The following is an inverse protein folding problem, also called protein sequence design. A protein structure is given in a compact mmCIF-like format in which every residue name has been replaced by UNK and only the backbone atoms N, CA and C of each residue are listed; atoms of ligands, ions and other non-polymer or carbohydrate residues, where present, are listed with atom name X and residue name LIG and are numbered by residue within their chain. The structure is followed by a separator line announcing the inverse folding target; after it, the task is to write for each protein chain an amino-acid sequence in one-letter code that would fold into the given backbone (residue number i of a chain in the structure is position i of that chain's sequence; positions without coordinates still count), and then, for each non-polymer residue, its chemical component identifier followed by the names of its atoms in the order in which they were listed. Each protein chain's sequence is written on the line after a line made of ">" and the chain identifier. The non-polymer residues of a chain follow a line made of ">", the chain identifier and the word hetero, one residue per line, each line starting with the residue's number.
data_IF_972964821125
#
_entry.id   IF_972964821125
#
_cell.length_a   1.000
_cell.length_b   1.000
_cell.length_c   1.000
_cell.angle_alpha   90.00
_cell.angle_beta   90.00
_cell.angle_gamma   90.00
#
_symmetry.space_group_name_H-M   'P 1'
#
loop_
_entity.id
_entity.type
_entity.pdbx_description
1 polymer ?
#
# COMPACT_ATOMS: atom_id res chain seq x y z
N UNK A 1 16.60 2.55 40.05
CA UNK A 1 16.07 2.54 38.64
C UNK A 1 16.16 3.85 38.01
N UNK A 2 16.84 4.40 37.26
CA UNK A 2 16.34 6.28 36.80
C UNK A 2 15.08 6.11 35.80
N UNK A 3 14.03 6.71 36.63
CA UNK A 3 12.91 6.80 35.63
C UNK A 3 13.30 7.37 34.07
N UNK A 4 13.37 6.28 33.04
CA UNK A 4 13.59 7.00 31.69
C UNK A 4 12.65 7.78 31.28
N UNK A 5 12.93 8.95 30.87
CA UNK A 5 11.97 10.10 30.82
C UNK A 5 10.82 9.63 29.94
N UNK A 6 9.56 9.85 30.03
CA UNK A 6 8.39 9.82 29.00
C UNK A 6 8.16 11.07 28.62
N UNK A 7 8.26 10.99 27.21
CA UNK A 7 7.96 12.22 26.34
C UNK A 7 6.69 12.63 26.34
N UNK A 8 6.05 13.45 26.74
CA UNK A 8 4.47 13.79 26.16
C UNK A 8 4.32 15.24 25.59
N UNK A 9 3.15 14.54 24.48
CA UNK A 9 3.19 15.85 23.59
C UNK A 9 1.71 15.65 22.97
N UNK A 10 0.81 16.64 21.94
CA UNK A 10 -0.21 16.40 21.20
C UNK A 10 0.55 15.12 19.84
N UNK A 11 -0.46 14.72 19.30
CA UNK A 11 -0.44 13.55 18.79
C UNK A 11 0.64 14.13 17.43
N UNK A 12 0.10 15.39 17.24
CA UNK A 12 1.02 15.50 15.74
C UNK A 12 2.52 15.75 15.95
N UNK A 13 2.54 16.30 17.20
CA UNK A 13 3.95 16.67 17.29
C UNK A 13 4.85 15.60 17.51
N UNK A 14 4.37 14.32 18.39
CA UNK A 14 4.40 12.92 18.50
C UNK A 14 4.82 12.41 17.04
N UNK A 15 4.25 12.83 16.53
CA UNK A 15 4.48 11.71 14.55
C UNK A 15 5.65 12.40 14.47
N UNK A 16 5.38 13.97 14.37
CA UNK A 16 6.69 14.47 14.19
C UNK A 16 8.30 14.50 14.36
N UNK A 17 8.16 14.17 15.73
CA UNK A 17 8.97 13.85 16.71
C UNK A 17 9.76 11.82 16.04
N UNK A 18 8.95 11.49 15.83
CA UNK A 18 9.14 9.92 14.92
C UNK A 18 10.01 10.51 13.80
N UNK A 19 9.18 10.69 13.00
CA UNK A 19 9.52 10.82 11.57
C UNK A 19 11.43 11.90 11.71
N UNK A 20 11.09 12.83 12.36
CA UNK A 20 12.87 13.30 12.96
C UNK A 20 13.62 12.19 13.47
N UNK A 21 13.21 11.30 14.54
CA UNK A 21 13.90 10.11 14.68
C UNK A 21 14.58 9.14 13.54
N UNK A 22 13.47 8.78 12.48
CA UNK A 22 13.67 7.81 11.75
C UNK A 22 14.54 8.71 10.99
N UNK A 23 14.59 9.82 10.36
CA UNK A 23 14.99 10.70 9.10
C UNK A 23 16.80 10.76 10.03
N UNK A 24 17.00 10.92 11.31
CA UNK A 24 18.44 10.41 12.05
C UNK A 24 19.02 9.77 11.78
N UNK A 25 18.20 8.57 12.06
CA UNK A 25 19.05 6.84 12.01
C UNK A 25 19.30 6.61 10.44
N UNK A 26 18.40 6.76 9.72
CA UNK A 26 18.75 6.63 8.19
C UNK A 26 20.00 7.53 7.81
N UNK A 27 20.09 8.69 8.32
CA UNK A 27 21.44 9.52 7.79
C UNK A 27 22.59 8.44 8.49
N UNK A 28 22.32 8.02 10.13
CA UNK A 28 23.18 7.43 11.03
C UNK A 28 23.90 6.26 10.12
N UNK A 29 22.93 5.39 9.44
CA UNK A 29 23.10 4.14 8.74
C UNK A 29 23.79 4.37 7.34
N UNK A 30 23.53 5.81 6.88
CA UNK A 30 24.07 6.20 5.20
C UNK A 30 23.43 6.24 4.52
N UNK A 31 21.56 5.88 4.56
CA UNK A 31 20.78 5.67 4.23
C UNK A 31 20.70 7.09 3.36
N UNK A 32 20.14 7.38 2.07
CA UNK A 32 19.76 8.64 1.81
C UNK A 32 18.70 7.42 0.58
N UNK A 33 17.31 8.10 0.86
CA UNK A 33 16.13 7.71 0.33
C UNK A 33 15.62 8.80 -1.18
N UNK A 34 15.19 8.08 -2.23
CA UNK A 34 14.91 9.09 -3.31
C UNK A 34 13.91 9.70 -3.05
N UNK A 35 13.92 11.12 -3.29
CA UNK A 35 12.86 12.47 -2.59
C UNK A 35 11.68 11.86 -2.87
N UNK A 36 11.21 11.67 -4.20
CA UNK A 36 9.53 10.91 -4.44
C UNK A 36 9.26 9.40 -3.79
N UNK A 37 9.99 8.81 -3.20
CA UNK A 37 10.14 7.49 -2.27
C UNK A 37 9.89 7.84 -0.91
N UNK A 38 10.77 8.64 -0.31
CA UNK A 38 10.94 8.91 0.54
C UNK A 38 9.89 9.26 1.97
N UNK A 39 8.68 9.47 1.07
CA UNK A 39 7.86 10.27 2.49
C UNK A 39 6.84 8.29 2.60
N UNK A 40 6.79 7.91 1.53
CA UNK A 40 6.12 6.32 1.13
C UNK A 40 7.26 4.95 2.07
N UNK A 41 8.78 5.64 1.98
CA UNK A 41 9.50 4.43 2.81
C UNK A 41 9.68 4.33 4.31
N UNK A 42 9.45 5.92 4.64
CA UNK A 42 9.50 6.75 6.03
C UNK A 42 8.13 6.09 6.65
N UNK A 43 7.19 5.76 5.92
CA UNK A 43 5.51 5.97 7.09
C UNK A 43 5.39 4.23 6.69
N UNK A 44 6.46 3.63 6.06
CA UNK A 44 6.51 2.05 6.06
C UNK A 44 7.41 1.73 7.71
N UNK A 45 8.45 2.44 6.96
CA UNK A 45 9.66 2.12 8.56
C UNK A 45 8.69 2.51 9.71
N UNK A 46 7.92 3.84 9.83
CA UNK A 46 7.24 4.34 10.97
C UNK A 46 5.95 3.29 11.40
N UNK A 47 5.04 2.82 10.51
CA UNK A 47 4.43 1.72 10.56
C UNK A 47 4.93 0.09 11.64
N UNK A 48 6.11 -0.04 11.03
CA UNK A 48 6.52 -0.98 11.68
C UNK A 48 7.96 -0.97 12.34
N UNK A 49 8.38 0.08 12.48
CA UNK A 49 9.90 0.23 13.19
C UNK A 49 11.13 -0.84 12.84
N UNK A 50 11.18 -1.12 11.22
CA UNK A 50 11.73 -1.76 10.54
C UNK A 50 12.51 -0.98 9.43
N UNK A 51 13.66 -0.49 10.03
CA UNK A 51 14.31 -0.29 8.97
C UNK A 51 14.93 -0.98 7.56
N UNK A 52 14.98 -2.37 7.38
CA UNK A 52 15.10 -3.00 6.13
C UNK A 52 14.07 -2.24 5.65
N UNK A 53 12.83 -2.16 5.21
CA UNK A 53 11.96 -1.72 4.20
C UNK A 53 12.94 -0.43 3.25
N UNK A 54 13.93 0.29 4.04
CA UNK A 54 15.01 1.19 3.29
C UNK A 54 15.72 0.69 2.45
N UNK A 55 15.91 -0.54 2.15
CA UNK A 55 16.52 -0.85 1.34
C UNK A 55 15.35 -1.84 0.55
N UNK A 56 14.54 -2.88 0.90
CA UNK A 56 13.84 -3.89 0.12
C UNK A 56 12.88 -3.40 -0.59
N UNK A 57 12.26 -1.93 -0.21
CA UNK A 57 11.24 -1.06 -0.71
C UNK A 57 11.70 -1.01 -2.21
N UNK A 58 10.75 -1.52 -3.08
CA UNK A 58 11.05 -1.32 -4.66
C UNK A 58 9.60 -0.50 -5.44
N UNK A 59 10.19 0.42 -6.58
CA UNK A 59 9.45 0.67 -7.32
C UNK A 59 9.41 0.94 -8.70
N UNK A 60 8.35 0.82 -9.35
CA UNK A 60 8.54 1.10 -10.76
C UNK A 60 9.03 2.65 -10.54
N UNK A 61 9.22 3.22 -12.23
CA UNK A 61 9.14 3.68 -12.88
C UNK A 61 8.22 5.29 -13.05
N UNK A 62 8.41 6.16 -11.94
CA UNK A 62 7.56 7.47 -11.66
C UNK A 62 6.11 6.44 -10.44
N UNK A 63 6.78 5.92 -9.85
CA UNK A 63 5.77 5.05 -9.06
C UNK A 63 4.33 6.02 -8.30
N UNK A 64 5.15 6.67 -7.55
CA UNK A 64 4.51 7.70 -6.23
C UNK A 64 3.57 9.16 -7.25
N UNK A 65 4.32 9.41 -8.29
CA UNK A 65 2.89 10.10 -8.83
C UNK A 65 2.02 9.37 -9.42
N UNK A 66 2.24 8.34 -10.53
CA UNK A 66 1.67 7.70 -11.10
C UNK A 66 0.49 7.50 -10.29
N UNK A 67 0.62 6.61 -8.66
CA UNK A 67 -0.26 6.81 -7.69
C UNK A 67 -1.30 7.55 -7.22
N UNK A 68 -0.56 9.00 -7.03
CA UNK A 68 -0.70 9.80 -6.77
C UNK A 68 -1.61 10.62 -7.44
N UNK A 69 -1.50 10.40 -8.93
CA UNK A 69 -2.39 11.11 -10.24
C UNK A 69 -3.69 10.17 -10.59
N UNK A 70 -3.33 8.51 -9.96
CA UNK A 70 -4.51 7.74 -10.01
C UNK A 70 -5.64 8.33 -8.46
N UNK A 71 -5.28 8.54 -8.09
CA UNK A 71 -6.03 9.05 -6.70
C UNK A 71 -6.28 9.92 -7.06
N UNK A 72 -5.89 11.11 -7.03
CA UNK A 72 -6.35 12.82 -7.73
C UNK A 72 -7.83 12.65 -9.25
N UNK A 73 -7.65 11.13 -9.93
CA UNK A 73 -8.43 11.01 -10.73
C UNK A 73 -10.02 10.36 -10.04
N UNK A 74 -9.76 9.98 -8.95
CA UNK A 74 -11.17 9.09 -7.93
C UNK A 74 -10.61 7.67 -8.51
N UNK A 75 -9.50 7.18 -9.00
CA UNK A 75 -9.13 5.48 -8.29
C UNK A 75 -9.58 5.17 -6.70
N UNK A 76 -10.20 3.94 -7.77
CA UNK A 76 -10.68 3.11 -5.48
C UNK A 76 -9.22 2.64 -5.63
N UNK A 77 -9.25 1.98 -3.98
CA UNK A 77 -8.56 1.16 -3.42
C UNK A 77 -9.04 -0.32 -3.08
N UNK A 78 -8.89 -1.57 -3.94
CA UNK A 78 -9.41 -2.89 -3.37
C UNK A 78 -7.72 -3.62 -2.67
N UNK A 79 -8.66 -3.82 -1.32
CA UNK A 79 -7.72 -4.31 -0.27
C UNK A 79 -7.71 -6.16 -0.17
N UNK A 80 -6.94 -7.00 -0.26
CA UNK A 80 -6.70 -8.02 0.31
C UNK A 80 -7.19 -8.84 1.38
N UNK A 81 -7.72 -7.93 2.92
CA UNK A 81 -7.60 -8.06 3.73
C UNK A 81 -8.65 -6.52 4.38
N UNK A 82 -9.60 -6.90 5.64
CA UNK A 82 -10.30 -5.88 6.05
C UNK A 82 -9.72 -4.89 7.20
N UNK A 83 -8.27 -5.79 7.33
CA UNK A 83 -7.24 -4.91 8.45
C UNK A 83 -6.58 -3.78 8.00
N UNK A 84 -6.01 -4.06 6.49
CA UNK A 84 -5.56 -3.16 5.17
C UNK A 84 -6.71 -1.84 5.06
N UNK A 85 -7.91 -2.20 5.02
CA UNK A 85 -9.33 -1.59 4.81
C UNK A 85 -9.60 -0.94 5.56
N UNK A 86 -9.32 -1.10 7.31
CA UNK A 86 -10.14 -0.50 8.48
C UNK A 86 -8.41 0.60 8.49
N UNK A 87 -7.31 0.10 7.84
CA UNK A 87 -6.52 1.33 8.30
C UNK A 87 -6.11 2.31 7.22
N UNK A 88 -7.10 2.57 6.22
CA UNK A 88 -7.01 3.43 5.41
C UNK A 88 -7.55 4.48 5.47
N UNK A 89 -7.05 5.74 4.96
CA UNK A 89 -8.22 7.11 5.43
C UNK A 89 -9.44 7.75 4.38
N UNK A 90 -10.05 6.38 4.25
CA UNK A 90 -11.44 6.48 3.73
C UNK A 90 -11.99 8.20 3.10
N UNK A 91 -11.83 8.93 4.32
CA UNK A 91 -12.22 10.22 4.77
C UNK A 91 -11.82 11.14 3.39
N UNK A 92 -9.88 11.11 3.09
CA UNK A 92 -9.24 12.21 2.70
C UNK A 92 -9.52 11.03 0.96
N UNK A 93 -9.72 9.46 0.98
CA UNK A 93 -9.56 9.45 -0.06
C UNK A 93 -10.66 9.88 -0.75
N UNK A 94 -12.18 9.68 -0.33
CA UNK A 94 -13.34 10.11 -0.97
C UNK A 94 -13.55 11.50 -1.35
N UNK A 95 -12.65 12.55 -0.64
CA UNK A 95 -12.13 13.72 -0.98
C UNK A 95 -11.94 13.60 -2.18
N UNK A 96 -11.30 12.94 -3.02
CA UNK A 96 -10.90 12.84 -4.36
C UNK A 96 -11.14 11.99 -5.10
N UNK A 97 -12.89 11.21 -4.65
CA UNK A 97 -14.07 10.77 -5.24
C UNK A 97 -13.31 8.96 -6.09
N UNK A 98 -12.46 8.71 -4.66
CA UNK A 98 -12.31 7.83 -4.88
C UNK A 98 -12.83 6.25 -3.45
N UNK A 99 -13.14 5.47 -3.09
CA UNK A 99 -13.71 4.51 -2.68
C UNK A 99 -12.55 3.32 -2.15
N UNK A 100 -12.46 3.26 -1.05
CA UNK A 100 -11.90 1.79 -0.70
C UNK A 100 -12.55 0.31 -0.29
N UNK A 101 -12.47 -0.60 -1.15
CA UNK A 101 -13.19 -2.18 -1.16
C UNK A 101 -12.73 -3.44 -0.63
N UNK A 102 -13.08 -4.21 0.06
CA UNK A 102 -12.39 -5.69 0.73
C UNK A 102 -13.62 -6.53 0.63
N UNK A 103 -13.55 -7.53 -0.34
CA UNK A 103 -14.79 -8.37 -0.64
C UNK A 103 -14.56 -10.06 0.05
N UNK A 104 -13.18 -9.91 0.99
CA UNK A 104 -13.04 -11.32 1.72
C UNK A 104 -13.97 -11.50 2.89
N UNK A 105 -15.36 -10.79 2.96
CA UNK A 105 -15.86 -11.08 3.94
C UNK A 105 -17.29 -11.64 3.47
N UNK A 106 -17.34 -11.41 1.93
CA UNK A 106 -18.75 -11.65 0.99
C UNK A 106 -19.45 -12.55 1.17
N UNK A 107 -20.37 -12.95 1.36
CA UNK A 107 -20.42 -14.49 1.60
C UNK A 107 -20.51 -15.21 -0.17
N UNK A 108 -20.60 -14.71 -1.09
CA UNK A 108 -20.43 -15.04 -2.86
C UNK A 108 -19.10 -15.27 -3.01
N UNK A 109 -18.42 -14.42 -2.47
CA UNK A 109 -16.79 -14.53 -2.38
C UNK A 109 -16.20 -16.26 -1.91
N UNK A 110 -16.90 -16.08 -0.71
CA UNK A 110 -16.50 -17.36 0.00
C UNK A 110 -16.99 -19.10 -0.61
N UNK A 111 -18.13 -18.40 -1.50
CA UNK A 111 -18.98 -19.44 -2.11
C UNK A 111 -18.08 -20.13 -3.13
N UNK A 112 -18.24 -19.02 -4.17
CA UNK A 112 -17.26 -18.90 -5.40
C UNK A 112 -16.23 -19.86 -5.30
N UNK A 113 -15.07 -19.02 -3.81
CA UNK A 113 -13.97 -19.93 -3.62
C UNK A 113 -13.67 -21.48 -3.22
N UNK A 114 -14.50 -21.53 -2.33
CA UNK A 114 -15.08 -23.06 -2.35
C UNK A 114 -15.50 -24.02 -3.59
N UNK A 115 -16.23 -23.50 -4.42
CA UNK A 115 -16.66 -23.92 -5.58
C UNK A 115 -15.43 -24.36 -6.62
N UNK A 116 -14.96 -23.01 -6.87
CA UNK A 116 -13.57 -23.34 -7.57
C UNK A 116 -12.43 -23.56 -6.74
N UNK A 117 -12.50 -24.29 -5.65
CA UNK A 117 -11.07 -24.37 -5.28
C UNK A 117 -9.75 -23.82 -5.20
N UNK A 118 -10.05 -22.63 -5.02
CA UNK A 118 -9.51 -21.28 -5.28
C UNK A 118 -9.25 -20.55 -3.66
N UNK A 119 -8.30 -19.28 -3.33
CA UNK A 119 -8.68 -18.65 -2.42
C UNK A 119 -9.88 -17.60 -2.45
N UNK A 120 -10.01 -17.20 -1.29
CA UNK A 120 -11.27 -15.91 -1.13
C UNK A 120 -10.59 -14.48 -2.13
N UNK A 121 -9.18 -14.63 -2.05
CA UNK A 121 -8.25 -13.62 -2.38
C UNK A 121 -8.14 -13.62 -3.96
N UNK A 122 -8.16 -14.66 -4.02
CA UNK A 122 -7.58 -14.64 -5.17
C UNK A 122 -9.54 -14.53 -6.58
N UNK A 123 -10.48 -14.62 -5.59
CA UNK A 123 -12.02 -14.36 -6.19
C UNK A 123 -12.32 -12.54 -6.16
N UNK A 124 -11.70 -12.53 -5.16
CA UNK A 124 -11.82 -10.85 -4.51
C UNK A 124 -10.69 -10.16 -5.86
N UNK A 125 -9.80 -10.74 -6.22
CA UNK A 125 -9.22 -10.02 -7.19
C UNK A 125 -9.82 -10.07 -8.28
N UNK A 126 -10.26 -11.01 -8.77
CA UNK A 126 -11.00 -11.09 -9.99
C UNK A 126 -12.52 -10.21 -10.10
N UNK A 127 -13.10 -9.83 -8.99
CA UNK A 127 -14.32 -9.37 -8.72
C UNK A 127 -13.89 -7.94 -8.66
N UNK A 128 -12.94 -7.70 -8.28
CA UNK A 128 -12.39 -6.10 -8.36
C UNK A 128 -11.53 -5.44 -10.24
N UNK A 129 -11.64 -6.78 -10.84
CA UNK A 129 -11.07 -6.49 -12.26
C UNK A 129 -12.34 -6.15 -13.29
N UNK A 130 -13.58 -5.91 -12.15
CA UNK A 130 -14.65 -5.81 -13.47
C UNK A 130 -15.15 -4.48 -13.32
N UNK A 131 -14.55 -3.47 -12.01
CA UNK A 131 -14.85 -2.44 -11.63
C UNK A 131 -14.44 -1.29 -12.30
N UNK A 132 -15.24 -0.61 -12.98
CA UNK A 132 -15.27 0.04 -13.64
C UNK A 132 -14.32 1.48 -14.01
N UNK A 133 -13.79 2.40 -12.83
CA UNK A 133 -13.12 2.83 -12.22
C UNK A 133 -11.73 1.96 -12.33
N UNK A 134 -10.59 3.20 -12.55
CA UNK A 134 -9.27 2.53 -12.46
C UNK A 134 -9.35 2.00 -10.77
N UNK A 135 -8.26 0.83 -10.23
CA UNK A 135 -8.32 0.50 -9.02
C UNK A 135 -6.82 0.38 -8.84
N UNK A 136 -6.75 0.81 -7.93
CA UNK A 136 -5.09 0.38 -7.17
C UNK A 136 -5.46 -0.67 -6.05
N UNK A 137 -4.55 -2.02 -6.52
CA UNK A 137 -4.57 -3.20 -5.67
C UNK A 137 -3.61 -3.09 -4.62
N UNK A 138 -3.79 -3.15 -3.26
CA UNK A 138 -3.32 -3.08 -2.16
C UNK A 138 -3.38 -4.46 -1.63
N UNK A 139 -2.12 -5.25 -1.64
CA UNK A 139 -2.22 -6.73 -1.27
C UNK A 139 -1.13 -6.79 -0.14
N UNK A 140 -1.85 -6.74 1.32
CA UNK A 140 -0.79 -6.66 2.21
C UNK A 140 -0.75 -8.24 2.69
N UNK A 141 -1.51 -9.85 2.31
CA UNK A 141 -1.61 -10.41 3.41
C UNK A 141 -1.86 -11.67 2.24
N UNK A 142 -2.30 -11.52 0.91
CA UNK A 142 -2.37 -12.90 0.53
C UNK A 142 -1.94 -13.30 -1.02
N UNK A 143 -0.52 -13.84 -1.17
CA UNK A 143 0.26 -13.87 -2.29
C UNK A 143 -0.18 -14.33 -3.29
N UNK A 144 -1.57 -14.92 -2.96
CA UNK A 144 -2.30 -15.73 -3.96
C UNK A 144 -3.30 -14.28 -4.71
N UNK A 145 -3.01 -13.65 -4.26
CA UNK A 145 -4.12 -11.93 -4.54
C UNK A 145 -3.00 -11.56 -5.64
N UNK A 146 -1.96 -11.42 -5.44
CA UNK A 146 -0.66 -10.89 -7.18
C UNK A 146 -1.01 -11.91 -7.98
N UNK A 147 -0.67 -13.22 -7.58
CA UNK A 147 -0.99 -14.03 -8.67
C UNK A 147 -2.00 -13.92 -9.37
N UNK A 148 -3.18 -14.05 -8.83
CA UNK A 148 -4.67 -13.91 -9.64
C UNK A 148 -4.60 -12.73 -10.29
N UNK A 149 -3.82 -11.36 -10.05
CA UNK A 149 -3.56 -10.32 -10.66
C UNK A 149 -3.29 -10.59 -12.14
N UNK A 150 -1.67 -11.33 -11.65
CA UNK A 150 -0.80 -11.64 -12.70
C UNK A 150 -1.44 -12.68 -13.64
N UNK A 151 -2.10 -13.63 -13.27
CA UNK A 151 -3.05 -14.52 -14.29
C UNK A 151 -4.05 -13.99 -15.06
N UNK A 152 -4.75 -13.20 -14.51
CA UNK A 152 -5.89 -12.28 -15.12
C UNK A 152 -5.13 -11.44 -16.71
N UNK A 153 -3.68 -10.77 -15.90
CA UNK A 153 -3.31 -9.82 -17.09
C UNK A 153 -2.99 -10.97 -18.36
N UNK A 154 -2.44 -12.36 -18.19
CA UNK A 154 -2.42 -13.34 -18.85
C UNK A 154 -3.45 -13.99 -19.77
N UNK A 155 -4.65 -13.80 -19.28
CA UNK A 155 -5.75 -14.39 -20.00
C UNK A 155 -6.77 -13.46 -20.17
N UNK A 156 -6.46 -12.10 -20.27
CA UNK A 156 -7.40 -10.96 -20.77
C UNK A 156 -6.49 -9.97 -21.35
N UNK A 157 -7.13 -9.58 -21.85
CA UNK A 157 -7.02 -7.24 -22.00
C UNK A 157 -6.93 -6.70 -21.13
N UNK A 158 -6.67 -6.88 -20.30
CA UNK A 158 -6.70 -6.65 -19.04
C UNK A 158 -5.78 -5.88 -18.25
N UNK A 159 -5.61 -4.81 -17.92
CA UNK A 159 -4.23 -4.62 -16.53
C UNK A 159 -4.58 -3.47 -15.61
N UNK A 160 -4.48 -3.89 -14.08
CA UNK A 160 -4.53 -3.12 -13.04
C UNK A 160 -3.76 -1.75 -13.61
N UNK A 161 -4.90 -0.97 -12.97
CA UNK A 161 -4.08 0.75 -12.98
C UNK A 161 -2.75 1.06 -11.98
N UNK A 162 -2.97 0.26 -11.01
CA UNK A 162 -1.79 -0.12 -9.96
C UNK A 162 -1.59 -1.04 -9.17
N UNK A 163 -0.31 -1.86 -8.15
CA UNK A 163 -0.17 -2.40 -7.84
C UNK A 163 0.80 -2.36 -6.63
N UNK A 164 0.38 -2.32 -5.04
CA UNK A 164 0.71 -1.99 -4.01
C UNK A 164 1.01 -3.42 -3.70
N UNK A 165 2.12 -4.01 -3.51
CA UNK A 165 2.46 -5.91 -3.48
C UNK A 165 3.06 -5.60 -2.29
N UNK A 166 2.92 -5.82 -1.07
CA UNK A 166 3.35 -5.89 0.29
C UNK A 166 2.94 -7.22 0.95
N UNK A 167 2.55 -8.29 0.30
CA UNK A 167 2.17 -9.42 1.22
C UNK A 167 3.18 -9.85 2.28
N UNK A 168 2.66 -10.53 3.21
CA UNK A 168 3.82 -10.82 4.72
C UNK A 168 3.90 -12.66 3.98
N UNK A 169 5.00 -13.19 4.52
CA UNK A 169 4.64 -15.17 4.40
C UNK A 169 5.93 -15.70 4.45
N UNK A 170 5.65 -16.75 3.80
CA UNK A 170 7.03 -17.75 3.69
C UNK A 170 6.89 -18.78 2.25
N UNK A 171 4.97 -18.80 2.19
CA UNK A 171 4.94 -19.91 0.67
C UNK A 171 4.72 -18.69 -0.31
N UNK A 172 4.96 -19.00 -1.18
CA UNK A 172 4.93 -17.99 -2.65
C UNK A 172 4.93 -16.59 -2.32
N UNK A 173 5.16 -15.98 -1.59
CA UNK A 173 5.42 -14.81 -0.94
C UNK A 173 6.41 -13.80 -2.36
N UNK A 174 7.66 -14.15 -2.03
CA UNK A 174 8.84 -13.42 -2.97
C UNK A 174 8.11 -14.35 -4.30
N UNK A 175 8.30 -14.84 -4.88
CA UNK A 175 7.80 -15.74 -5.87
C UNK A 175 6.50 -14.85 -6.63
N UNK A 176 5.82 -14.05 -5.84
CA UNK A 176 3.97 -13.62 -6.36
C UNK A 176 4.80 -12.20 -6.49
N UNK A 177 5.45 -11.63 -5.81
CA UNK A 177 6.32 -10.09 -5.86
C UNK A 177 6.42 -10.13 -7.17
N UNK A 178 7.77 -10.96 -7.40
CA UNK A 178 8.94 -11.08 -8.37
C UNK A 178 7.56 -11.33 -9.79
N UNK A 179 6.74 -12.15 -9.97
CA UNK A 179 5.72 -11.73 -10.91
C UNK A 179 5.44 -10.44 -11.61
N UNK A 180 4.74 -9.78 -10.64
CA UNK A 180 4.47 -8.30 -10.16
C UNK A 180 5.60 -7.63 -11.30
N UNK A 181 6.32 -7.52 -10.50
CA UNK A 181 7.89 -6.86 -11.12
C UNK A 181 8.46 -7.10 -12.40
N UNK A 182 8.28 -8.21 -12.90
CA UNK A 182 8.52 -8.56 -14.21
C UNK A 182 7.70 -8.12 -15.63
N UNK A 183 5.95 -7.51 -15.01
CA UNK A 183 5.42 -6.95 -15.83
C UNK A 183 5.65 -5.12 -16.00
N UNK A 184 4.87 -4.50 -16.67
CA UNK A 184 4.38 -3.17 -16.79
C UNK A 184 3.61 -2.63 -16.37
N UNK A 185 2.92 -3.07 -15.30
CA UNK A 185 2.28 -2.48 -14.54
C UNK A 185 3.10 -1.86 -13.65
N UNK A 186 2.44 -0.71 -13.51
CA UNK A 186 3.25 0.01 -12.19
C UNK A 186 3.14 0.12 -10.20
N UNK A 187 4.19 -0.32 -9.98
CA UNK A 187 4.10 -0.93 -8.49
C UNK A 187 4.70 -0.29 -7.45
N UNK A 188 4.57 -0.26 -6.70
CA UNK A 188 4.87 -0.51 -5.07
C UNK A 188 5.01 -1.97 -4.19
N UNK A 189 6.30 -1.93 -4.65
CA UNK A 189 6.67 -3.63 -3.79
C UNK A 189 7.66 -4.05 -2.81
N UNK A 190 7.50 -4.56 -1.52
CA UNK A 190 8.45 -5.13 -0.84
C UNK A 190 8.92 -5.74 -1.15
N UNK A 191 10.32 -6.30 -1.57
CA UNK A 191 10.88 -7.44 -1.95
C UNK A 191 11.35 -8.63 -0.20
N UNK A 192 11.09 -9.82 -0.98
CA UNK A 192 11.63 -10.51 0.41
C UNK A 192 10.24 -10.43 0.87
N UNK A 193 9.92 -11.65 2.46
CA UNK A 193 9.09 -12.52 3.02
C UNK A 193 8.45 -11.00 4.01
N UNK A 194 8.74 -9.65 3.96
CA UNK A 194 8.73 -8.91 4.92
C UNK A 194 7.35 -8.08 4.30
N UNK A 195 6.50 -7.38 5.11
CA UNK A 195 4.85 -6.96 4.73
C UNK A 195 3.91 -6.92 5.48
N UNK A 196 2.30 -6.89 5.24
CA UNK A 196 1.36 -6.90 6.42
C UNK A 196 0.44 -6.03 5.60
N UNK A 197 -0.63 -5.92 6.36
CA UNK A 197 -2.08 -5.45 5.74
C UNK A 197 -1.66 -3.77 6.54
N UNK A 198 -0.95 -3.98 7.83
CA UNK A 198 -0.43 -2.40 7.74
C UNK A 198 0.48 -1.56 7.58
N UNK A 199 1.09 -2.20 6.41
CA UNK A 199 2.22 -2.03 5.33
C UNK A 199 1.09 -1.72 4.35
N UNK A 200 0.49 -2.45 3.49
CA UNK A 200 -0.33 -1.62 2.98
C UNK A 200 -1.16 -0.73 2.90
N UNK A 201 -2.08 -0.56 3.91
CA UNK A 201 -2.69 0.40 4.46
C UNK A 201 -1.60 1.96 4.99
N UNK A 202 -0.43 1.54 5.33
CA UNK A 202 0.68 2.26 5.11
C UNK A 202 1.15 3.30 4.30
N UNK A 203 1.18 2.26 3.10
CA UNK A 203 1.71 2.93 1.65
C UNK A 203 0.60 3.58 0.97
N UNK A 204 -0.60 3.73 1.29
CA UNK A 204 -1.93 3.81 1.46
C UNK A 204 -1.88 5.27 1.71
N UNK A 205 -1.94 5.89 2.95
CA UNK A 205 -2.24 6.54 3.90
C UNK A 205 -0.76 7.77 3.22
N UNK A 206 0.26 7.08 3.07
CA UNK A 206 1.30 8.38 2.72
C UNK A 206 1.07 8.92 1.53
N UNK A 207 0.87 8.16 0.16
CA UNK A 207 -0.17 8.99 -0.94
C UNK A 207 -1.31 9.83 -0.39
N UNK A 208 -2.13 9.45 0.05
CA UNK A 208 -3.11 10.47 0.60
C UNK A 208 -2.73 11.47 1.34
N UNK A 209 -1.54 11.55 2.26
CA UNK A 209 -0.92 12.38 2.78
C UNK A 209 -0.47 13.46 1.89
N UNK A 210 0.50 13.06 1.24
CA UNK A 210 1.05 13.99 0.50
C UNK A 210 0.27 14.60 -0.78
N UNK A 211 -0.74 14.14 -0.87
CA UNK A 211 -1.83 14.70 -1.54
C UNK A 211 -2.71 16.04 -1.26
N UNK A 212 -2.87 15.96 -0.16
CA UNK A 212 -3.82 16.71 0.93
C UNK A 212 -3.05 17.73 1.35
N UNK A 213 -1.33 17.66 1.57
CA UNK A 213 -0.65 18.64 1.87
C UNK A 213 -0.05 19.15 0.44
N UNK A 214 -0.36 18.88 -0.35
CA UNK A 214 -0.73 19.35 -1.89
C UNK A 214 -1.77 20.38 -1.88
N UNK A 215 -2.92 19.81 -1.63
CA UNK A 215 -3.92 20.45 -1.70
C UNK A 215 -3.68 22.25 -0.66
N UNK A 216 -3.52 21.99 0.23
CA UNK A 216 -3.55 22.81 1.67
C UNK A 216 -2.82 23.66 1.06
N UNK A 217 -1.35 23.55 0.13
CA UNK A 217 -0.39 24.42 0.04
C UNK A 217 -0.92 25.20 -1.04
N UNK A 218 -1.77 24.75 -1.81
CA UNK A 218 -2.19 25.69 -3.11
C UNK A 218 -3.47 26.59 -2.48
N UNK A 219 -3.96 26.40 -1.86
CA UNK A 219 -5.18 27.17 -0.91
C UNK A 219 -4.51 28.05 -0.29
N UNK A 220 -3.64 29.16 -0.48
CA UNK A 220 -3.53 30.09 0.88
C UNK A 220 -4.62 30.57 1.71
N UNK A 221 -4.64 30.18 2.83
CA UNK A 221 -6.31 30.38 3.45
C UNK A 221 -6.43 31.93 3.41
N UNK A 222 -7.55 31.92 2.96
CA UNK A 222 -8.57 33.47 2.88
C UNK A 222 -8.40 33.89 4.36
#
# INVERSE_FOLDING_TARGET
>A
MEKKSIEYGLPEEIEKRSFEIIAAELAERGITLPAEQDPVTRRVIHTSADFDYAETMTYSENAVEIAKNLIKNGADIVTDTNMALAGINKKVLASFGGEAHCYMADADVAAMAKERKTTRAAISMELASKLEKPVIFAVGNAPTALIQIYELMQERDWRPAFVIGVPVGFVNVEAAKELIMETDVPYIINRGRKGGSNVAAAICNALLYELRKEQENVTPGD
#
